data_IF_643400834153
#
_entry.id   IF_643400834153
#
_cell.length_a   1.000
_cell.length_b   1.000
_cell.length_c   1.000
_cell.angle_alpha   90.00
_cell.angle_beta   90.00
_cell.angle_gamma   90.00
#
_symmetry.space_group_name_H-M   'P 1'
#
loop_
_entity.id
_entity.type
_entity.pdbx_description
1 polymer ?
#
# COMPACT_ATOMS: atom_id res chain seq x y z
N UNK A 1 29.23 39.65 17.56
CA UNK A 1 30.46 38.88 17.77
C UNK A 1 29.60 37.48 17.27
N UNK A 2 29.17 36.61 16.03
CA UNK A 2 28.52 36.48 15.52
C UNK A 2 28.72 34.70 16.05
N UNK A 3 28.08 33.86 16.70
CA UNK A 3 28.20 32.62 17.07
C UNK A 3 28.15 31.21 16.13
N UNK A 4 28.95 30.93 15.76
CA UNK A 4 29.24 29.55 14.90
C UNK A 4 28.75 28.41 15.08
N UNK A 5 27.76 28.36 15.54
CA UNK A 5 27.50 26.91 15.60
C UNK A 5 27.45 25.86 14.36
N UNK A 6 29.00 25.35 14.33
CA UNK A 6 29.26 24.25 13.51
C UNK A 6 28.01 22.93 13.58
N UNK A 7 27.49 22.62 12.19
CA UNK A 7 27.39 21.13 11.97
C UNK A 7 27.98 20.88 11.39
N UNK A 8 28.74 19.71 11.73
CA UNK A 8 29.73 18.61 11.40
C UNK A 8 29.14 18.45 9.67
N UNK A 9 30.15 18.96 8.61
CA UNK A 9 30.21 18.63 7.29
C UNK A 9 29.78 16.90 7.18
N UNK A 10 28.41 16.36 7.20
CA UNK A 10 27.66 15.63 7.17
C UNK A 10 28.07 15.32 5.67
N UNK A 11 28.77 14.18 5.56
CA UNK A 11 28.98 13.41 4.44
C UNK A 11 27.68 13.52 3.29
N UNK A 12 27.55 14.60 1.87
CA UNK A 12 26.74 14.68 0.72
C UNK A 12 26.56 13.54 0.66
N UNK A 13 27.41 12.12 0.72
CA UNK A 13 27.15 10.65 0.07
C UNK A 13 26.09 9.85 1.48
N UNK A 14 26.08 10.17 2.12
CA UNK A 14 25.58 10.19 3.53
C UNK A 14 24.32 10.41 3.72
N UNK A 15 23.66 11.84 3.29
CA UNK A 15 22.95 12.47 3.43
C UNK A 15 21.83 12.17 2.40
N UNK A 16 22.14 11.47 1.31
CA UNK A 16 21.61 11.16 -0.13
C UNK A 16 21.23 9.86 0.24
N UNK A 17 21.98 8.90 0.52
CA UNK A 17 21.59 7.77 1.43
C UNK A 17 20.53 7.39 1.96
N UNK A 18 20.65 8.14 3.08
CA UNK A 18 19.56 8.67 4.25
C UNK A 18 18.36 9.06 3.51
N UNK A 19 17.94 9.98 2.61
CA UNK A 19 17.08 10.49 1.70
C UNK A 19 16.62 9.55 1.10
N UNK A 20 17.30 8.36 0.00
CA UNK A 20 16.84 7.38 -0.31
C UNK A 20 16.71 6.34 0.44
N UNK A 21 16.60 5.63 1.56
CA UNK A 21 16.38 4.91 2.59
C UNK A 21 15.06 5.51 3.33
N UNK A 22 14.60 6.46 3.24
CA UNK A 22 13.52 7.17 3.88
C UNK A 22 11.95 7.48 2.98
N UNK A 23 12.51 7.51 1.54
CA UNK A 23 11.95 7.35 0.16
C UNK A 23 11.27 5.73 0.27
N UNK A 24 12.15 5.27 -0.04
CA UNK A 24 12.02 3.71 -0.11
C UNK A 24 10.70 2.59 1.51
N UNK A 25 11.52 3.48 2.42
CA UNK A 25 10.51 2.91 3.44
C UNK A 25 8.87 3.50 3.25
N UNK A 26 9.42 4.71 2.88
CA UNK A 26 7.67 5.58 2.56
C UNK A 26 6.84 4.73 1.48
N UNK A 27 7.51 4.16 0.69
CA UNK A 27 7.01 3.33 -0.01
C UNK A 27 6.16 2.32 0.11
N UNK A 28 7.19 1.46 1.01
CA UNK A 28 6.83 -0.09 1.48
C UNK A 28 5.28 0.57 2.29
N UNK A 29 5.46 1.51 3.17
CA UNK A 29 4.21 2.27 3.73
C UNK A 29 2.99 2.18 3.08
N UNK A 30 3.51 2.77 1.78
CA UNK A 30 2.32 2.97 1.06
C UNK A 30 1.60 1.12 0.51
N UNK A 31 2.90 0.42 0.03
CA UNK A 31 2.42 -0.51 -0.60
C UNK A 31 1.47 -1.37 0.44
N UNK A 32 1.88 -1.33 1.98
CA UNK A 32 1.42 -1.92 2.84
C UNK A 32 -0.02 -1.73 3.24
N UNK A 33 -0.29 0.12 3.32
CA UNK A 33 -1.66 -0.05 3.34
C UNK A 33 -2.73 -0.37 2.38
N UNK A 34 -1.99 -0.30 1.14
CA UNK A 34 -3.40 -0.76 0.09
C UNK A 34 -3.69 -2.30 -0.10
N UNK A 35 -2.12 -3.00 0.19
CA UNK A 35 -2.72 -4.10 0.77
C UNK A 35 -3.43 -4.58 1.93
N UNK A 36 -3.35 -3.96 3.07
CA UNK A 36 -4.55 -4.36 4.14
C UNK A 36 -5.72 -3.57 3.93
N UNK A 37 -6.17 -2.39 3.10
CA UNK A 37 -7.11 -1.76 3.05
C UNK A 37 -8.14 -2.80 1.72
N UNK A 38 -7.29 -3.68 1.02
CA UNK A 38 -7.91 -4.75 0.00
C UNK A 38 -8.25 -5.87 0.49
N UNK A 39 -7.19 -6.44 1.84
CA UNK A 39 -7.69 -7.10 3.10
C UNK A 39 -9.34 -6.71 4.03
N UNK A 40 -9.07 -5.55 4.43
CA UNK A 40 -10.31 -5.08 4.77
C UNK A 40 -11.33 -4.66 3.97
N UNK A 41 -11.66 -4.77 2.75
CA UNK A 41 -12.32 -4.58 1.86
C UNK A 41 -12.93 -5.91 2.07
N UNK A 42 -12.20 -7.23 1.25
CA UNK A 42 -12.45 -8.79 0.98
C UNK A 42 -13.13 -9.19 2.64
N UNK A 43 -13.01 -8.73 3.50
CA UNK A 43 -13.46 -8.88 4.71
C UNK A 43 -15.03 -8.21 4.95
N UNK A 44 -15.25 -6.59 4.62
CA UNK A 44 -16.29 -6.51 4.13
C UNK A 44 -17.56 -6.98 3.05
N UNK A 45 -17.39 -7.40 2.30
CA UNK A 45 -17.40 -8.76 1.22
C UNK A 45 -17.93 -9.63 2.00
N UNK A 46 -17.30 -10.17 2.51
CA UNK A 46 -17.51 -11.67 3.11
C UNK A 46 -18.54 -11.54 4.22
N UNK A 47 -18.49 -10.69 5.17
CA UNK A 47 -20.07 -9.92 6.03
C UNK A 47 -20.86 -10.24 5.13
N UNK A 48 -21.30 -8.81 4.66
CA UNK A 48 -22.24 -8.47 3.62
C UNK A 48 -23.22 -9.93 2.98
N UNK A 49 -22.24 -10.82 2.50
CA UNK A 49 -22.55 -12.08 1.66
C UNK A 49 -23.17 -13.14 2.58
N UNK A 50 -22.30 -13.18 3.82
CA UNK A 50 -23.04 -14.58 4.86
C UNK A 50 -24.07 -13.84 6.00
N UNK A 51 -23.62 -12.25 6.01
CA UNK A 51 -24.99 -11.65 7.40
C UNK A 51 -26.40 -12.14 6.73
N UNK A 52 -26.67 -12.25 5.80
CA UNK A 52 -28.34 -12.31 5.76
C UNK A 52 -28.98 -13.80 5.98
N UNK A 53 -28.01 -14.48 5.75
CA UNK A 53 -28.35 -16.08 5.95
C UNK A 53 -28.68 -16.73 7.00
N UNK A 54 -28.81 -18.02 7.06
CA UNK A 54 -29.04 -18.68 8.58
C UNK A 54 -28.13 -18.66 9.42
N UNK A 55 -27.99 -18.41 10.75
CA UNK A 55 -26.77 -18.18 11.90
C UNK A 55 -26.28 -19.80 12.03
N UNK A 56 -27.48 -20.68 11.99
CA UNK A 56 -27.54 -22.14 12.16
C UNK A 56 -26.55 -23.08 10.65
N UNK A 57 -26.51 -21.95 9.75
CA UNK A 57 -26.10 -22.70 8.66
C UNK A 57 -24.55 -23.43 9.06
N UNK A 58 -23.99 -24.14 7.90
CA UNK A 58 -22.66 -24.90 8.12
C UNK A 58 -22.25 -24.07 7.24
N UNK A 59 -20.62 -23.62 7.55
CA UNK A 59 -19.55 -23.05 6.80
C UNK A 59 -18.46 -23.83 7.32
N UNK A 60 -17.55 -23.84 6.32
CA UNK A 60 -16.29 -24.85 5.93
C UNK A 60 -14.81 -23.38 6.09
N UNK A 61 -14.06 -23.66 6.84
CA UNK A 61 -13.09 -22.60 6.84
C UNK A 61 -11.64 -23.56 6.70
N UNK A 62 -10.83 -23.20 5.33
CA UNK A 62 -9.81 -23.30 5.02
C UNK A 62 -8.48 -23.53 5.86
N UNK A 63 -8.04 -24.41 6.15
CA UNK A 63 -6.67 -24.20 7.08
C UNK A 63 -5.91 -24.98 7.04
N UNK A 64 -4.48 -24.70 6.26
CA UNK A 64 -3.96 -25.72 5.75
C UNK A 64 -4.03 -26.90 4.76
N UNK A 65 -4.99 -26.66 4.31
CA UNK A 65 -5.60 -27.61 3.13
C UNK A 65 -6.59 -28.58 3.76
N UNK A 66 -6.74 -28.45 4.73
CA UNK A 66 -8.05 -29.17 5.77
C UNK A 66 -9.37 -28.14 5.69
N UNK A 67 -10.21 -28.80 5.44
CA UNK A 67 -11.69 -27.89 5.80
C UNK A 67 -12.03 -28.22 7.17
N UNK A 68 -12.14 -27.09 7.75
CA UNK A 68 -12.84 -27.14 9.20
C UNK A 68 -14.08 -26.86 9.20
N UNK A 69 -15.14 -27.96 9.59
CA UNK A 69 -16.90 -27.43 9.63
C UNK A 69 -17.10 -26.40 11.03
N UNK A 70 -17.83 -24.91 10.64
CA UNK A 70 -18.24 -24.21 11.21
C UNK A 70 -19.51 -24.03 11.38
N UNK A 71 -20.30 -22.98 11.89
CA UNK A 71 -21.56 -22.73 11.88
C UNK A 71 -21.42 -20.58 11.57
N UNK A 72 -22.16 -20.20 10.60
CA UNK A 72 -22.05 -18.64 10.14
C UNK A 72 -22.29 -18.82 11.66
N UNK A 73 -23.26 -18.41 12.87
CA UNK A 73 -22.68 -17.52 14.55
C UNK A 73 -21.86 -18.24 14.94
N UNK A 74 -20.72 -19.20 14.46
CA UNK A 74 -19.17 -18.79 15.05
C UNK A 74 -18.25 -18.21 14.23
N UNK A 75 -18.46 -17.88 13.31
CA UNK A 75 -17.51 -17.32 11.82
C UNK A 75 -17.70 -15.90 11.46
N UNK A 76 -18.86 -15.40 12.11
CA UNK A 76 -19.36 -14.01 11.70
C UNK A 76 -18.46 -13.00 12.47
N UNK A 77 -18.61 -13.41 14.05
CA UNK A 77 -17.96 -12.64 15.21
C UNK A 77 -16.10 -12.74 14.81
N UNK A 78 -15.78 -13.59 14.54
CA UNK A 78 -14.75 -13.87 13.81
C UNK A 78 -14.08 -13.14 12.62
N UNK A 79 -14.61 -13.17 11.62
CA UNK A 79 -14.90 -12.42 10.43
C UNK A 79 -14.73 -10.55 10.91
N UNK A 80 -15.69 -10.68 11.37
CA UNK A 80 -15.65 -8.95 12.24
C UNK A 80 -14.90 -8.59 13.37
N UNK A 81 -14.03 -9.02 14.18
CA UNK A 81 -13.03 -8.92 14.40
C UNK A 81 -12.09 -9.05 13.98
N UNK A 82 -11.37 -9.90 13.10
CA UNK A 82 -10.61 -9.69 12.45
C UNK A 82 -10.46 -8.13 11.00
N UNK A 83 -11.78 -7.92 11.23
CA UNK A 83 -11.96 -6.71 10.16
C UNK A 83 -11.38 -5.45 11.06
N UNK A 84 -11.92 -5.71 11.99
CA UNK A 84 -12.38 -4.51 12.88
C UNK A 84 -10.01 -4.14 13.31
N UNK A 85 -9.44 -5.44 13.63
CA UNK A 85 -8.23 -5.67 14.00
C UNK A 85 -6.98 -5.08 12.68
N UNK A 86 -7.49 -5.72 11.47
CA UNK A 86 -6.99 -5.15 10.00
C UNK A 86 -7.10 -3.41 9.67
N UNK A 87 -8.75 -2.59 10.44
CA UNK A 87 -8.76 -1.16 10.11
C UNK A 87 -7.93 -0.66 11.30
N UNK A 88 -7.89 -1.18 12.50
CA UNK A 88 -6.73 -0.84 13.51
C UNK A 88 -5.37 -0.55 13.35
N UNK A 89 -4.82 -1.71 12.71
CA UNK A 89 -3.39 -1.75 11.81
C UNK A 89 -3.17 -0.84 10.72
N UNK A 90 -4.28 -0.48 9.48
CA UNK A 90 -3.98 0.25 8.75
C UNK A 90 -4.19 1.48 9.20
N UNK A 91 -5.06 2.13 10.33
CA UNK A 91 -4.57 3.56 10.88
C UNK A 91 -3.28 3.59 11.64
N UNK A 92 -2.96 3.14 12.22
CA UNK A 92 -1.53 3.33 12.78
C UNK A 92 -0.26 2.70 11.58
N UNK A 93 -0.36 2.40 10.46
CA UNK A 93 0.65 2.61 9.23
C UNK A 93 0.62 3.65 8.57
N UNK A 94 -0.68 4.16 8.16
CA UNK A 94 -1.17 5.63 7.96
C UNK A 94 -0.46 6.54 8.81
N UNK A 95 -0.56 6.47 9.99
CA UNK A 95 0.50 7.53 11.06
C UNK A 95 1.66 7.50 10.96
N UNK A 96 2.10 6.24 10.61
CA UNK A 96 3.82 6.00 10.67
C UNK A 96 3.71 6.85 8.81
N UNK A 97 2.73 6.50 7.96
CA UNK A 97 3.38 7.13 6.55
C UNK A 97 3.25 8.68 6.95
N UNK A 98 2.51 9.44 7.92
CA UNK A 98 2.44 10.82 7.98
C UNK A 98 3.23 11.14 8.62
N UNK A 99 4.08 10.66 9.40
CA UNK A 99 5.13 10.80 10.74
C UNK A 99 6.44 10.96 9.91
N UNK A 100 6.73 10.11 8.99
CA UNK A 100 7.60 9.91 8.19
C UNK A 100 7.90 10.92 6.87
N UNK A 101 6.75 11.28 6.29
CA UNK A 101 6.35 12.29 5.41
C UNK A 101 6.81 13.53 6.11
N UNK A 102 6.52 14.03 7.28
CA UNK A 102 7.03 15.21 8.22
C UNK A 102 8.73 14.68 8.34
N UNK A 103 9.30 13.92 8.81
CA UNK A 103 10.78 13.54 9.28
C UNK A 103 10.99 13.87 7.87
N UNK A 104 10.71 13.69 6.37
CA UNK A 104 11.18 13.64 4.98
C UNK A 104 11.42 15.02 4.67
N UNK A 105 10.11 16.17 4.74
CA UNK A 105 10.30 17.41 4.82
C UNK A 105 11.30 17.72 5.53
N UNK A 106 11.58 18.10 6.55
CA UNK A 106 12.50 18.53 7.62
C UNK A 106 13.37 18.25 7.24
N UNK A 107 14.05 17.10 6.91
CA UNK A 107 15.58 16.44 6.25
C UNK A 107 15.65 17.47 4.84
N UNK A 108 15.09 17.32 3.93
CA UNK A 108 15.04 18.19 3.00
C UNK A 108 15.02 19.59 3.27
N UNK A 109 14.36 20.55 3.94
CA UNK A 109 14.64 21.48 4.60
C UNK A 109 15.96 21.35 5.51
N UNK A 110 16.63 20.69 6.09
CA UNK A 110 17.45 20.84 6.84
C UNK A 110 18.69 20.82 6.08
N UNK A 111 19.01 19.82 5.16
CA UNK A 111 20.19 19.46 3.89
C UNK A 111 19.99 20.31 2.96
N UNK A 112 18.84 21.38 2.64
CA UNK A 112 18.57 21.88 1.21
C UNK A 112 18.83 21.39 0.02
N UNK A 113 18.16 19.73 0.18
CA UNK A 113 18.13 18.69 -0.33
C UNK A 113 18.38 19.49 -1.70
N UNK A 114 19.04 19.66 -2.62
CA UNK A 114 18.71 19.79 -4.30
C UNK A 114 18.28 18.13 -4.85
N UNK A 115 17.07 18.01 -5.00
CA UNK A 115 16.92 16.90 -5.62
C UNK A 115 17.70 17.07 -6.98
N UNK A 116 18.99 16.69 -7.45
CA UNK A 116 19.45 16.95 -9.28
C UNK A 116 18.30 15.38 -9.70
N UNK A 117 17.36 16.19 -9.70
CA UNK A 117 16.79 15.20 -11.44
C UNK A 117 17.79 15.17 -12.07
N UNK A 118 18.75 13.78 -12.11
CA UNK A 118 19.69 13.44 -13.11
C UNK A 118 19.40 13.87 -14.36
N UNK A 119 19.64 13.96 -15.31
CA UNK A 119 18.74 14.71 -16.71
C UNK A 119 19.50 16.10 -17.13
N UNK A 120 20.43 16.93 -16.98
CA UNK A 120 20.88 17.41 -18.18
C UNK A 120 22.25 16.41 -19.11
N UNK A 121 21.54 15.51 -19.54
CA UNK A 121 21.97 14.52 -20.98
C UNK A 121 21.63 15.57 -21.92
N UNK A 122 22.70 16.36 -23.21
CA UNK A 122 21.83 16.48 -24.64
C UNK A 122 21.30 15.38 -25.58
N UNK A 123 20.93 16.37 -26.31
CA UNK A 123 20.26 16.10 -27.53
C UNK A 123 20.34 14.82 -27.95
N UNK A 124 19.69 13.50 -28.31
CA UNK A 124 19.65 13.31 -29.64
C UNK A 124 18.67 12.68 -30.29
N UNK A 125 17.99 13.03 -31.34
CA UNK A 125 17.07 12.56 -32.23
C UNK A 125 16.37 11.15 -32.73
N UNK A 126 15.25 10.95 -33.03
CA UNK A 126 15.49 9.79 -33.60
C UNK A 126 15.08 8.56 -33.38
N UNK A 127 13.39 7.50 -33.01
CA UNK A 127 13.36 6.78 -34.01
C UNK A 127 11.71 6.10 -33.34
N UNK A 128 10.52 6.53 -34.38
CA UNK A 128 9.07 5.60 -34.44
C UNK A 128 9.41 4.07 -33.96
N UNK A 129 8.65 3.63 -33.51
CA UNK A 129 8.05 2.11 -33.90
C UNK A 129 7.01 2.30 -32.58
N UNK A 130 5.33 1.89 -33.35
CA UNK A 130 4.53 1.24 -31.90
C UNK A 130 4.97 -0.23 -32.13
N UNK A 131 4.39 -0.65 -30.98
CA UNK A 131 4.25 -1.83 -30.88
C UNK A 131 3.48 -2.54 -29.39
N UNK A 132 2.18 -3.04 -30.18
CA UNK A 132 1.24 -3.46 -29.06
C UNK A 132 1.46 -3.54 -27.48
N UNK A 133 0.43 -2.48 -27.03
CA UNK A 133 -0.25 -2.77 -25.51
C UNK A 133 -1.47 -3.95 -25.75
N UNK A 134 -0.96 -5.09 -25.36
CA UNK A 134 -1.49 -6.22 -25.24
C UNK A 134 -2.83 -6.10 -24.13
N UNK A 135 -3.77 -5.27 -24.23
CA UNK A 135 -4.89 -4.98 -23.13
C UNK A 135 -5.40 -6.10 -22.81
N UNK A 136 -5.81 -6.51 -22.18
CA UNK A 136 -7.19 -7.48 -22.42
C UNK A 136 -8.59 -6.85 -22.08
N UNK A 137 -8.87 -6.62 -23.04
CA UNK A 137 -10.90 -6.12 -23.00
C UNK A 137 -11.84 -6.83 -23.23
N UNK A 138 -12.08 -7.24 -21.72
CA UNK A 138 -13.02 -7.60 -21.64
C UNK A 138 -14.65 -7.51 -21.84
N UNK A 139 -15.09 -7.76 -23.03
CA UNK A 139 -16.63 -7.23 -23.76
C UNK A 139 -17.58 -8.28 -22.43
N UNK A 140 -18.88 -7.58 -22.61
CA UNK A 140 -19.84 -7.79 -21.29
C UNK A 140 -20.34 -9.14 -22.51
N UNK A 141 -20.55 -10.61 -22.08
CA UNK A 141 -21.27 -11.46 -23.13
C UNK A 141 -22.48 -11.54 -22.71
N UNK A 142 -23.60 -10.87 -23.47
CA UNK A 142 -24.66 -10.76 -22.59
C UNK A 142 -25.96 -10.50 -23.44
N UNK A 143 -26.36 -11.55 -25.08
CA UNK A 143 -27.52 -11.59 -25.51
C UNK A 143 -27.99 -12.72 -26.39
N UNK A 144 -28.44 -13.96 -25.65
CA UNK A 144 -28.89 -14.79 -26.27
C UNK A 144 -30.19 -14.64 -25.88
N UNK A 145 -30.58 -14.25 -27.25
CA UNK A 145 -32.60 -14.10 -27.36
C UNK A 145 -32.41 -14.35 -28.81
N UNK A 146 -33.19 -15.76 -29.09
CA UNK A 146 -34.06 -16.53 -30.14
C UNK A 146 -33.89 -18.04 -29.70
#
# INVERSE_FOLDING_TARGET
MASRAGGEPINEQVVANTYANMRTEMNQLYTKITELEMEVSEHSLVIVAIEPLDPTRRCYRMIGGVLVERTIKEVLPAVHRNKEGLEEVVARVKEALETKKKEMTEFELKYKIRIRKGGDSGAEDGNMKEASAQGVLVGPAGSRAE
#
